data_IF_259268755961
#
_entry.id   IF_259268755961
#
_cell.length_a   1.000
_cell.length_b   1.000
_cell.length_c   1.000
_cell.angle_alpha   90.00
_cell.angle_beta   90.00
_cell.angle_gamma   90.00
#
_symmetry.space_group_name_H-M   'P 1'
#
loop_
_entity.id
_entity.type
_entity.pdbx_description
1 polymer ?
#
# COMPACT_ATOMS: atom_id res chain seq x y z
N UNK A 1 -4.07 -14.08 -15.27
CA UNK A 1 -3.10 -13.53 -14.38
C UNK A 1 -2.01 -12.69 -15.08
N UNK A 2 -1.37 -11.94 -14.36
CA UNK A 2 -0.43 -10.99 -14.51
C UNK A 2 0.19 -11.93 -13.04
N UNK A 3 1.66 -12.17 -13.47
CA UNK A 3 2.76 -12.37 -12.21
C UNK A 3 2.53 -11.53 -11.23
N UNK A 4 3.49 -11.26 -10.25
CA UNK A 4 3.77 -10.13 -9.50
C UNK A 4 4.79 -9.70 -10.28
N UNK A 5 6.38 -10.28 -10.99
CA UNK A 5 6.68 -9.60 -11.81
C UNK A 5 6.39 -8.68 -12.89
N UNK A 6 4.97 -9.40 -13.46
CA UNK A 6 4.39 -8.31 -14.77
C UNK A 6 4.01 -7.33 -14.26
N UNK A 7 3.52 -6.91 -12.58
CA UNK A 7 2.89 -5.71 -12.55
C UNK A 7 4.09 -5.11 -12.22
N UNK A 8 5.28 -5.61 -11.51
CA UNK A 8 6.30 -4.60 -11.28
C UNK A 8 6.98 -3.93 -12.40
N UNK A 9 7.35 -4.95 -13.39
CA UNK A 9 7.36 -4.42 -15.18
C UNK A 9 6.26 -3.39 -15.38
N UNK A 10 5.13 -3.45 -15.12
CA UNK A 10 4.31 -2.44 -15.59
C UNK A 10 4.49 -1.55 -14.79
N UNK A 11 4.95 -1.47 -13.21
CA UNK A 11 4.99 -0.17 -12.82
C UNK A 11 6.24 0.77 -13.28
N UNK A 12 7.00 -0.20 -13.35
CA UNK A 12 8.32 0.54 -13.83
C UNK A 12 8.60 1.46 -14.98
N UNK A 13 7.61 0.38 -15.84
CA UNK A 13 7.00 1.37 -17.13
C UNK A 13 6.46 2.69 -17.39
N UNK A 14 5.71 3.03 -16.04
CA UNK A 14 5.50 3.86 -16.11
C UNK A 14 5.99 5.16 -15.36
N UNK A 15 7.19 4.78 -14.62
CA UNK A 15 8.41 5.49 -14.39
C UNK A 15 9.19 6.49 -15.56
N UNK A 16 9.60 7.97 -15.27
CA UNK A 16 10.30 8.54 -15.81
C UNK A 16 11.67 8.02 -16.19
N UNK A 17 12.36 8.18 -17.29
CA UNK A 17 13.47 7.63 -17.43
C UNK A 17 14.72 8.32 -16.57
N UNK A 18 14.28 9.52 -15.95
CA UNK A 18 15.08 10.09 -14.34
C UNK A 18 14.89 10.21 -13.46
N UNK A 19 13.95 9.34 -13.43
CA UNK A 19 13.29 8.49 -11.85
C UNK A 19 14.78 8.05 -11.05
N UNK A 20 14.78 8.40 -10.09
CA UNK A 20 15.82 7.79 -8.60
C UNK A 20 15.88 6.68 -8.08
N UNK A 21 16.64 6.29 -7.30
CA UNK A 21 16.49 4.79 -6.86
C UNK A 21 15.14 4.86 -5.90
N UNK A 22 15.39 5.95 -5.29
CA UNK A 22 14.11 6.53 -4.19
C UNK A 22 12.58 6.30 -4.58
N UNK A 23 12.53 6.47 -5.66
CA UNK A 23 11.26 6.93 -6.34
C UNK A 23 10.73 5.00 -6.48
N UNK A 24 11.56 4.49 -7.08
CA UNK A 24 11.07 3.21 -7.61
C UNK A 24 11.18 1.88 -6.34
N UNK A 25 11.83 2.76 -5.30
CA UNK A 25 11.68 2.10 -3.82
C UNK A 25 9.76 2.30 -3.51
N UNK A 26 9.79 3.72 -3.61
CA UNK A 26 8.66 4.34 -2.80
C UNK A 26 7.17 3.33 -3.74
N UNK A 27 7.41 3.22 -5.23
CA UNK A 27 6.75 2.68 -5.82
C UNK A 27 6.14 0.92 -5.47
N UNK A 28 7.13 0.34 -5.76
CA UNK A 28 7.05 -0.68 -4.81
C UNK A 28 6.71 -0.85 -3.51
N UNK A 29 7.25 -0.05 -2.40
CA UNK A 29 6.69 0.07 -1.00
C UNK A 29 5.30 0.41 -1.16
N UNK A 30 4.30 1.10 -2.08
CA UNK A 30 3.00 1.45 -1.79
C UNK A 30 2.32 0.50 -2.59
N UNK A 31 2.80 -0.41 -3.49
CA UNK A 31 2.17 -1.53 -4.24
C UNK A 31 2.29 -2.61 -3.45
N UNK A 32 3.13 -2.84 -2.43
CA UNK A 32 2.85 -4.14 -1.47
C UNK A 32 2.46 -3.95 -0.48
N UNK A 33 2.64 -2.70 -0.08
CA UNK A 33 1.33 -2.18 1.66
C UNK A 33 0.15 -2.23 0.88
N UNK A 34 -0.73 -1.71 -0.28
CA UNK A 34 -2.09 -1.62 -0.94
C UNK A 34 -2.43 -3.82 -1.22
N UNK A 35 -1.80 -4.41 -1.34
CA UNK A 35 -1.52 -5.48 -1.94
C UNK A 35 -1.70 -6.64 -0.61
N UNK A 36 -0.28 -6.27 0.44
CA UNK A 36 -1.19 -7.05 1.80
C UNK A 36 -2.23 -6.64 2.68
N UNK A 37 -2.37 -5.20 2.50
CA UNK A 37 -3.67 -4.25 3.17
C UNK A 37 -5.09 -5.59 2.65
N UNK A 38 -4.71 -5.01 1.15
CA UNK A 38 -6.42 -5.90 0.41
C UNK A 38 -6.36 -7.75 1.29
N UNK A 39 -5.38 -8.29 0.98
CA UNK A 39 -5.11 -9.48 1.99
C UNK A 39 -5.52 -10.17 3.50
N UNK A 40 -5.07 -8.70 4.28
CA UNK A 40 -5.73 -8.68 5.49
C UNK A 40 -7.24 -8.06 5.45
N UNK A 41 -7.69 -7.61 4.61
CA UNK A 41 -8.92 -6.76 4.40
C UNK A 41 -10.19 -8.45 4.31
N UNK A 42 -9.15 -9.16 3.52
CA UNK A 42 -10.08 -10.42 2.88
C UNK A 42 -9.97 -11.29 4.14
N UNK A 43 -9.03 -12.06 4.80
CA UNK A 43 -8.46 -13.25 5.93
C UNK A 43 -8.85 -12.65 7.06
N UNK A 44 -8.82 -11.20 7.45
CA UNK A 44 -9.25 -11.00 9.02
C UNK A 44 -10.39 -10.18 9.12
N UNK A 45 -11.30 -9.84 10.02
CA UNK A 45 -11.71 -9.15 10.71
C UNK A 45 -11.49 -7.67 10.41
N UNK A 46 -12.30 -6.98 9.50
CA UNK A 46 -12.33 -5.45 9.42
C UNK A 46 -12.80 -4.19 10.55
N UNK A 47 -12.66 -3.31 10.78
CA UNK A 47 -13.15 -2.19 11.47
C UNK A 47 -14.42 -1.65 10.71
N UNK A 48 -15.11 -1.14 11.89
CA UNK A 48 -16.18 -0.24 11.93
C UNK A 48 -15.57 1.26 11.56
N UNK A 49 -15.72 2.36 10.60
CA UNK A 49 -15.48 3.44 11.20
C UNK A 49 -15.04 4.00 12.45
N UNK A 50 -16.50 3.66 13.13
CA UNK A 50 -15.90 4.71 14.13
C UNK A 50 -15.98 3.53 15.70
N UNK A 51 -14.99 2.71 15.46
CA UNK A 51 -14.32 1.73 16.10
C UNK A 51 -12.90 2.45 15.89
N UNK A 52 -12.51 2.21 14.36
CA UNK A 52 -11.00 2.83 13.80
C UNK A 52 -11.08 4.48 14.59
N UNK A 53 -11.71 4.99 14.42
CA UNK A 53 -11.65 6.43 15.16
C UNK A 53 -11.61 6.27 16.44
N UNK A 54 -12.18 5.56 17.10
CA UNK A 54 -12.36 5.53 18.38
C UNK A 54 -10.78 5.20 19.17
N UNK A 55 -10.02 4.29 18.14
CA UNK A 55 -8.63 3.67 18.40
C UNK A 55 -7.66 4.88 18.22
N UNK A 56 -7.76 5.44 17.13
CA UNK A 56 -7.01 6.58 16.53
C UNK A 56 -6.73 7.86 17.66
N UNK A 57 -8.56 8.16 18.18
CA UNK A 57 -8.43 8.93 19.53
C UNK A 57 -7.18 9.43 20.50
N UNK A 58 -6.76 8.24 20.39
CA UNK A 58 -6.07 8.35 21.67
C UNK A 58 -4.01 8.60 21.56
N UNK A 59 -4.19 8.90 20.08
CA UNK A 59 -2.70 9.60 19.43
C UNK A 59 -2.89 11.13 19.18
N UNK A 60 -4.39 11.56 19.57
CA UNK A 60 -4.87 13.12 19.26
C UNK A 60 -4.06 13.89 20.34
N UNK A 61 -3.09 14.77 20.07
CA UNK A 61 -2.85 15.77 21.53
C UNK A 61 -3.95 16.97 21.11
N UNK A 62 -4.38 16.72 22.40
CA UNK A 62 -5.62 17.98 22.85
C UNK A 62 -4.13 19.38 23.45
#
# INVERSE_FOLDING_TARGET
MNTIKDTIKSILNQLPDNCSIEDIQYHLYVVEKVRQGINIADTESRLKQGEAEGILSKWLIE
#
